data_IF_657370192095
#
_entry.id   IF_657370192095
#
_cell.length_a   1.000
_cell.length_b   1.000
_cell.length_c   1.000
_cell.angle_alpha   90.00
_cell.angle_beta   90.00
_cell.angle_gamma   90.00
#
_symmetry.space_group_name_H-M   'P 1'
#
loop_
_entity.id
_entity.type
_entity.pdbx_description
1 polymer ?
#
# COMPACT_ATOMS: atom_id res chain seq x y z
N UNK A 1 -13.65 -1.00 -4.87
CA UNK A 1 -13.19 -1.97 -4.05
C UNK A 1 -13.88 -3.24 -3.90
N UNK A 2 -13.66 -4.89 -4.00
CA UNK A 2 -13.59 -5.81 -3.75
C UNK A 2 -14.39 -5.16 -1.80
N UNK A 3 -13.01 -5.08 -1.26
CA UNK A 3 -13.76 -4.64 0.44
C UNK A 3 -14.89 -3.51 0.47
N UNK A 4 -15.15 -3.23 -0.35
CA UNK A 4 -16.10 -1.89 -0.15
C UNK A 4 -17.63 -2.34 -0.41
N UNK A 5 -17.02 -2.91 -1.51
CA UNK A 5 -18.66 -3.39 -2.88
C UNK A 5 -19.60 -4.74 -2.04
N UNK A 6 -18.67 -5.54 -1.37
CA UNK A 6 -19.49 -6.88 -0.85
C UNK A 6 -19.68 -6.35 0.46
N UNK A 7 -19.14 -4.76 1.51
CA UNK A 7 -19.20 -4.86 2.74
C UNK A 7 -20.72 -3.54 2.51
N UNK A 8 -21.12 -3.16 1.40
CA UNK A 8 -21.73 -2.57 0.81
C UNK A 8 -21.85 -0.80 1.57
N UNK A 9 -20.47 -0.74 1.69
CA UNK A 9 -19.53 0.76 2.03
C UNK A 9 -19.65 1.59 0.81
N UNK A 10 -20.28 2.76 1.29
CA UNK A 10 -19.76 4.04 -0.40
C UNK A 10 -18.34 4.06 -0.13
N UNK A 11 -17.87 4.34 -1.34
CA UNK A 11 -16.19 4.41 -2.25
C UNK A 11 -15.91 6.06 -2.44
N UNK A 12 -17.07 6.54 -2.51
CA UNK A 12 -16.92 8.23 -2.81
C UNK A 12 -16.18 8.99 -2.42
N UNK A 13 -15.76 8.89 -1.01
CA UNK A 13 -14.98 9.47 0.17
C UNK A 13 -13.96 9.13 0.62
N UNK A 14 -13.55 7.93 0.02
CA UNK A 14 -12.51 7.35 0.59
C UNK A 14 -11.25 7.49 -0.81
N UNK A 15 -10.05 7.80 -0.01
CA UNK A 15 -9.05 7.80 -0.83
C UNK A 15 -8.02 7.00 -0.45
N UNK A 16 -7.36 6.36 -1.83
CA UNK A 16 -5.88 5.83 -1.14
C UNK A 16 -4.79 6.54 -1.81
N UNK A 17 -3.30 6.90 -0.95
CA UNK A 17 -2.34 7.49 -1.65
C UNK A 17 -0.54 6.49 -1.39
N UNK A 18 -0.05 5.96 -1.85
CA UNK A 18 0.78 5.56 -2.16
C UNK A 18 1.91 6.56 -1.71
N UNK A 19 2.67 6.25 -0.83
CA UNK A 19 3.75 6.92 -0.06
C UNK A 19 4.63 6.46 -0.47
N UNK A 20 5.79 6.73 -0.73
CA UNK A 20 7.42 6.21 -1.29
C UNK A 20 8.22 6.18 -0.38
N UNK A 21 8.41 5.04 0.25
CA UNK A 21 9.26 5.20 1.52
C UNK A 21 9.35 3.59 1.86
N UNK A 22 10.91 3.69 2.61
CA UNK A 22 11.41 2.24 3.01
C UNK A 22 10.94 1.86 4.58
N UNK A 23 10.15 2.82 4.96
CA UNK A 23 9.23 2.13 6.00
C UNK A 23 8.20 1.23 5.81
N UNK A 24 7.81 0.42 6.84
CA UNK A 24 6.68 -0.32 6.71
C UNK A 24 5.42 -0.13 7.40
N UNK A 25 4.80 0.33 6.76
CA UNK A 25 3.70 1.21 7.38
C UNK A 25 2.36 1.63 6.51
N UNK A 26 1.26 1.58 6.65
CA UNK A 26 0.19 2.38 6.76
C UNK A 26 -0.82 3.07 7.42
N UNK A 27 -1.07 4.13 7.35
CA UNK A 27 -2.07 4.91 8.23
C UNK A 27 -3.10 5.49 7.77
N UNK A 28 -4.29 5.88 8.78
CA UNK A 28 -5.13 6.68 8.01
C UNK A 28 -5.09 8.39 8.93
N UNK A 29 -5.67 9.32 7.99
CA UNK A 29 -5.72 10.68 8.49
C UNK A 29 -7.00 10.90 8.24
N UNK A 30 -7.91 12.19 8.83
CA UNK A 30 -9.42 13.30 8.27
C UNK A 30 -9.13 12.96 7.13
N UNK A 31 -10.92 12.89 6.97
CA UNK A 31 -11.22 12.49 5.88
C UNK A 31 -11.39 11.37 4.84
N UNK A 32 -11.47 10.55 5.62
CA UNK A 32 -11.07 9.20 5.16
C UNK A 32 -10.09 8.79 3.67
N UNK A 33 -8.86 9.33 4.50
CA UNK A 33 -7.91 9.28 3.87
C UNK A 33 -6.94 7.94 4.24
N UNK A 34 -6.31 6.84 3.31
CA UNK A 34 -5.89 6.02 3.45
C UNK A 34 -4.28 6.00 3.02
N UNK A 35 -3.08 6.12 3.45
CA UNK A 35 -1.79 6.25 3.20
C UNK A 35 -1.58 5.19 3.83
N UNK A 36 -0.53 4.59 2.47
CA UNK A 36 0.21 3.11 1.92
C UNK A 36 1.85 3.57 1.58
N UNK A 37 2.61 3.48 2.89
CA UNK A 37 4.02 3.07 2.01
C UNK A 37 4.24 1.91 0.91
N UNK A 38 5.21 2.34 -0.01
CA UNK A 38 5.49 1.56 -0.43
C UNK A 38 6.30 0.26 -0.24
N UNK A 39 6.59 0.21 1.07
CA UNK A 39 7.93 -0.76 1.54
C UNK A 39 6.19 -1.92 2.37
N UNK A 40 5.03 -1.66 2.38
CA UNK A 40 4.45 -2.45 2.75
C UNK A 40 3.55 -2.86 2.08
N UNK A 41 3.77 -2.81 0.77
CA UNK A 41 3.34 -3.50 -0.32
C UNK A 41 4.14 -4.29 -0.38
N UNK A 42 5.57 -4.45 -0.57
CA UNK A 42 6.34 -5.50 -0.89
C UNK A 42 7.32 -6.15 -0.06
N UNK A 43 6.66 -5.91 1.43
CA UNK A 43 6.80 -7.11 2.06
C UNK A 43 6.01 -7.81 2.38
N UNK A 44 4.61 -7.46 2.08
CA UNK A 44 3.41 -8.61 2.11
C UNK A 44 3.90 -9.43 0.57
N UNK A 45 3.60 -11.15 0.88
CA UNK A 45 3.87 -12.08 0.18
C UNK A 45 2.53 -12.59 -0.72
N UNK A 46 1.54 -12.56 -0.12
CA UNK A 46 0.11 -12.88 -0.83
C UNK A 46 -0.95 -11.51 -1.12
N UNK A 47 -1.58 -11.15 -1.72
CA UNK A 47 -1.98 -9.88 -1.91
C UNK A 47 -2.92 -10.18 -0.88
N UNK A 48 -3.65 -11.29 -0.25
CA UNK A 48 -4.49 -11.37 0.88
C UNK A 48 -3.65 -10.48 2.14
N UNK A 49 -2.24 -10.60 2.56
CA UNK A 49 -2.10 -10.08 3.40
C UNK A 49 -2.35 -8.55 3.49
N UNK A 50 -2.07 -8.12 2.39
CA UNK A 50 -2.29 -6.40 1.92
C UNK A 50 -3.92 -6.10 1.95
N UNK A 51 -4.57 -7.00 1.36
CA UNK A 51 -5.82 -6.43 1.67
C UNK A 51 -6.44 -6.65 3.13
N UNK A 52 -5.63 -7.58 4.49
CA UNK A 52 -5.96 -7.73 5.07
C UNK A 52 -5.46 -5.89 6.31
N UNK A 53 -4.34 -5.87 5.79
CA UNK A 53 -3.80 -4.33 6.42
C UNK A 53 -4.90 -3.28 5.92
N UNK A 54 -5.61 -3.08 4.69
CA UNK A 54 -6.29 -2.52 4.04
C UNK A 54 -7.50 -2.54 4.83
N UNK A 55 -8.22 -3.66 4.99
CA UNK A 55 -9.11 -4.19 5.66
C UNK A 55 -9.19 -3.52 7.84
N UNK A 56 -7.84 -3.05 7.79
CA UNK A 56 -7.89 -3.01 9.18
C UNK A 56 -7.79 -1.64 9.29
N UNK A 57 -6.85 -0.67 8.40
CA UNK A 57 -7.28 0.75 7.91
C UNK A 57 -8.64 1.25 7.79
N UNK A 58 -9.29 0.44 7.32
CA UNK A 58 -10.69 0.91 6.91
C UNK A 58 -11.54 0.67 8.23
N UNK A 59 -11.26 -0.51 8.80
CA UNK A 59 -12.26 -0.55 10.13
C UNK A 59 -11.67 0.98 10.87
N UNK A 60 -10.56 1.44 11.39
CA UNK A 60 -10.26 2.42 11.85
C UNK A 60 -11.27 3.47 11.47
N UNK A 61 -11.21 3.83 10.08
CA UNK A 61 -12.45 4.63 9.32
C UNK A 61 -13.53 4.49 9.83
N UNK A 62 -14.46 3.31 9.64
CA UNK A 62 -15.60 3.07 10.18
C UNK A 62 -16.15 2.95 11.73
N UNK A 63 -14.74 2.28 12.52
CA UNK A 63 -15.31 2.99 14.11
C UNK A 63 -14.78 4.47 14.43
N UNK A 64 -14.59 5.49 13.65
CA UNK A 64 -14.07 7.04 13.74
C UNK A 64 -13.20 6.91 15.04
N UNK A 65 -11.97 5.93 14.70
CA UNK A 65 -11.29 5.92 15.83
C UNK A 65 -9.70 7.25 15.24
N UNK A 66 -10.07 8.09 14.85
CA UNK A 66 -9.13 9.42 13.92
C UNK A 66 -9.85 9.99 14.89
N UNK A 67 -11.17 10.40 15.07
CA UNK A 67 -12.04 11.14 15.75
C UNK A 67 -11.64 11.66 17.41
N UNK A 68 -12.13 10.12 17.55
CA UNK A 68 -12.03 10.11 19.04
C UNK A 68 -10.61 10.70 19.53
N UNK A 69 -9.28 10.02 18.83
CA UNK A 69 -8.35 10.53 19.24
C UNK A 69 -8.02 12.16 18.50
N UNK A 70 -8.33 12.60 17.94
CA UNK A 70 -8.72 14.09 17.72
C UNK A 70 -8.78 14.88 19.22
N UNK A 71 -9.84 14.20 19.27
CA UNK A 71 -10.48 14.55 20.67
C UNK A 71 -9.92 14.53 22.01
N UNK A 72 -9.49 13.46 22.18
CA UNK A 72 -8.55 12.87 23.15
C UNK A 72 -7.20 14.05 23.43
N UNK A 73 -6.44 14.08 21.99
CA UNK A 73 -5.20 14.83 22.25
C UNK A 73 -5.51 16.72 22.05
N UNK A 74 -6.61 16.78 21.63
CA UNK A 74 -7.19 18.39 21.45
C UNK A 74 -7.76 18.49 23.08
N UNK A 75 -7.49 17.83 24.22
CA UNK A 75 -7.34 18.01 25.33
C UNK A 75 -6.23 17.66 25.96
N UNK A 76 -5.71 17.30 25.05
CA UNK A 76 -3.96 17.07 26.15
C UNK A 76 -2.83 18.15 25.96
N UNK A 77 -2.72 18.39 24.46
CA UNK A 77 -1.72 19.45 23.52
C UNK A 77 -2.24 20.37 22.37
N UNK A 78 -2.20 21.68 22.81
CA UNK A 78 -3.21 22.67 21.50
C UNK A 78 -2.35 22.80 20.48
N UNK A 79 -1.09 22.46 20.34
CA UNK A 79 0.01 22.71 19.11
C UNK A 79 0.95 21.81 18.41
N UNK A 80 0.39 20.59 18.73
CA UNK A 80 1.80 19.18 18.04
C UNK A 80 0.28 18.53 16.64
N UNK A 81 -0.37 18.26 17.05
CA UNK A 81 -1.86 18.16 16.08
C UNK A 81 -2.28 18.60 14.87
N UNK A 82 -2.01 20.05 14.85
CA UNK A 82 -2.83 20.99 14.02
C UNK A 82 -1.36 20.78 12.67
N UNK A 83 -0.28 20.91 13.27
CA UNK A 83 0.87 20.95 12.47
C UNK A 83 1.37 19.36 12.00
N UNK A 84 1.07 18.48 12.41
CA UNK A 84 1.34 17.29 11.99
C UNK A 84 0.44 17.05 10.13
N UNK A 85 -1.21 17.27 11.21
CA UNK A 85 -2.22 17.57 9.97
C UNK A 85 -2.21 18.84 8.32
N UNK A 86 -1.27 19.83 9.57
CA UNK A 86 -1.21 20.68 7.94
C UNK A 86 0.35 19.92 7.16
N UNK A 87 0.51 19.50 7.73
CA UNK A 87 2.18 18.66 6.95
C UNK A 87 1.38 18.04 6.32
N UNK A 88 0.57 16.50 6.36
CA UNK A 88 -0.44 16.24 5.66
C UNK A 88 -1.47 16.61 4.67
N UNK A 89 -1.44 17.49 4.62
CA UNK A 89 -2.62 18.22 4.15
C UNK A 89 -1.80 19.05 2.91
N UNK A 90 -0.33 19.80 3.62
CA UNK A 90 0.31 20.45 2.33
C UNK A 90 1.31 19.31 1.53
N UNK A 91 1.61 18.04 2.05
CA UNK A 91 2.04 17.06 1.04
C UNK A 91 0.70 16.51 -0.37
N UNK A 92 -0.22 16.59 0.05
CA UNK A 92 -1.72 16.37 -0.27
C UNK A 92 -2.13 17.55 -1.45
N UNK A 93 -1.79 18.90 -0.99
CA UNK A 93 -1.35 20.12 -2.20
C UNK A 93 -0.17 20.10 -2.67
N UNK A 94 0.92 19.13 -2.61
CA UNK A 94 1.89 19.54 -3.86
C UNK A 94 2.89 20.05 -3.07
N UNK A 95 2.59 20.93 -1.36
CA UNK A 95 3.69 21.53 -1.14
C UNK A 95 4.30 20.27 -0.07
N UNK A 96 5.62 19.79 -1.09
CA UNK A 96 6.15 18.66 -0.85
C UNK A 96 7.23 18.61 0.23
N UNK A 97 8.08 20.03 0.48
CA UNK A 97 9.18 20.21 1.25
C UNK A 97 8.74 20.67 2.83
N UNK A 98 7.52 21.63 2.62
CA UNK A 98 6.65 21.94 3.69
C UNK A 98 5.95 20.99 4.60
N UNK A 99 4.98 20.28 3.53
CA UNK A 99 4.36 19.05 4.25
C UNK A 99 5.42 17.89 4.77
N UNK A 100 6.19 17.73 3.85
CA UNK A 100 7.25 16.64 4.46
C UNK A 100 7.80 17.36 5.97
N UNK A 101 8.22 18.64 6.26
CA UNK A 101 8.78 19.79 7.09
C UNK A 101 7.77 19.60 8.19
N UNK A 102 6.52 19.57 8.17
CA UNK A 102 5.23 19.44 9.06
C UNK A 102 4.92 18.18 10.09
N UNK A 103 5.21 17.08 8.59
CA UNK A 103 5.07 16.04 9.29
C UNK A 103 5.93 15.30 10.10
N UNK A 104 7.42 15.81 10.24
CA UNK A 104 8.94 15.28 10.55
C UNK A 104 8.69 15.93 11.82
N UNK A 105 8.07 17.68 12.04
CA UNK A 105 8.34 18.48 12.96
C UNK A 105 7.12 17.66 13.74
N UNK A 106 5.46 17.60 13.35
CA UNK A 106 4.72 17.05 14.02
C UNK A 106 4.83 15.88 14.23
N UNK A 107 5.62 14.68 13.94
CA UNK A 107 5.61 13.23 14.62
C UNK A 107 6.70 13.41 15.83
N UNK A 108 7.60 14.43 15.65
CA UNK A 108 8.91 13.97 16.89
C UNK A 108 8.39 14.81 17.56
N UNK A 109 7.29 15.57 17.72
CA UNK A 109 6.00 16.16 19.12
C UNK A 109 5.40 15.25 19.89
N UNK A 110 5.34 14.46 18.99
CA UNK A 110 4.00 13.40 19.20
C UNK A 110 4.91 11.94 19.78
N UNK A 111 5.70 11.37 19.83
CA UNK A 111 6.58 10.37 19.35
C UNK A 111 6.65 10.11 20.85
N UNK A 112 6.95 10.98 21.86
CA UNK A 112 7.71 10.85 23.22
C UNK A 112 6.39 9.93 24.26
N UNK A 113 5.04 9.87 24.02
CA UNK A 113 3.74 9.63 24.91
C UNK A 113 2.25 9.11 23.86
N UNK A 114 2.65 8.90 22.95
CA UNK A 114 1.52 9.14 22.25
C UNK A 114 1.86 7.06 21.01
N UNK A 115 1.21 6.12 21.40
CA UNK A 115 0.35 5.09 20.95
C UNK A 115 -0.81 5.60 19.75
N UNK A 116 -0.77 5.60 18.52
CA UNK A 116 -1.28 6.56 17.49
C UNK A 116 -3.43 6.11 18.05
N UNK A 117 -3.45 4.61 17.69
CA UNK A 117 -4.51 4.43 18.73
C UNK A 117 -4.05 3.36 20.19
N UNK A 118 -5.56 3.48 20.92
CA UNK A 118 -5.28 2.95 22.01
C UNK A 118 -5.22 1.00 21.93
N UNK A 119 -5.26 0.58 22.83
CA UNK A 119 -5.35 -0.70 23.08
C UNK A 119 -6.66 -1.47 22.29
N UNK A 120 -7.88 -0.70 23.07
CA UNK A 120 -9.12 -0.65 22.43
C UNK A 120 -9.59 -0.50 21.25
N UNK A 121 -8.91 0.99 20.53
CA UNK A 121 -9.12 0.66 19.38
C UNK A 121 -8.46 -0.32 18.25
N UNK A 122 -7.42 -0.65 18.69
CA UNK A 122 -6.42 -1.44 18.10
C UNK A 122 -7.91 -3.33 18.25
N UNK A 123 -7.80 -3.35 19.40
CA UNK A 123 -8.73 -4.53 19.74
C UNK A 123 -9.76 -4.52 18.30
N UNK A 124 -10.86 -3.75 18.40
CA UNK A 124 -12.03 -3.19 17.81
C UNK A 124 -11.71 -3.11 16.04
N UNK A 125 -10.63 -2.40 15.68
CA UNK A 125 -9.97 -2.42 14.29
C UNK A 125 -10.03 -4.26 14.15
N UNK A 126 -8.97 -4.83 14.55
CA UNK A 126 -8.95 -6.07 14.01
C UNK A 126 -10.57 -6.85 14.25
N UNK A 127 -10.74 -6.32 14.84
CA UNK A 127 -12.14 -7.79 14.92
C UNK A 127 -13.36 -7.48 14.03
N UNK A 128 -13.50 -5.87 13.43
CA UNK A 128 -13.87 -5.44 12.40
C UNK A 128 -13.29 -5.82 11.00
N UNK A 129 -11.73 -5.85 11.00
CA UNK A 129 -10.65 -6.29 9.78
C UNK A 129 -11.23 -7.56 9.58
N UNK A 130 -11.35 -8.67 10.68
CA UNK A 130 -11.24 -9.52 10.45
C UNK A 130 -13.05 -10.08 9.24
N UNK A 131 -13.94 -9.14 10.25
CA UNK A 131 -15.12 -9.77 9.83
C UNK A 131 -15.23 -9.02 8.18
N UNK A 132 -14.85 -8.13 7.77
CA UNK A 132 -14.74 -7.12 6.76
C UNK A 132 -13.66 -8.26 5.09
N UNK A 133 -13.08 -9.21 6.04
CA UNK A 133 -12.40 -9.99 4.99
C UNK A 133 -12.85 -11.74 5.22
N UNK A 134 -13.98 -11.59 5.70
CA UNK A 134 -14.54 -13.04 5.80
C UNK A 134 -15.91 -12.96 4.93
N UNK A 135 -16.21 -11.22 4.91
CA UNK A 135 -17.32 -11.07 4.02
C UNK A 135 -16.89 -11.05 2.07
N UNK A 136 -15.18 -10.77 2.47
CA UNK A 136 -15.00 -11.08 1.23
C UNK A 136 -14.57 -12.57 1.05
N UNK A 137 -14.44 -13.45 1.17
CA UNK A 137 -13.73 -15.05 1.17
C UNK A 137 -11.99 -14.91 1.84
N UNK A 138 -11.80 -13.62 2.54
CA UNK A 138 -10.43 -13.91 2.71
C UNK A 138 -10.28 -14.37 4.47
N UNK A 139 -9.88 -15.44 4.51
CA UNK A 139 -9.62 -15.84 5.77
C UNK A 139 -8.52 -14.24 7.24
N UNK A 140 -8.88 -13.77 8.35
CA UNK A 140 -8.30 -12.90 8.57
C UNK A 140 -7.22 -13.70 9.33
N UNK A 141 -6.55 -14.81 8.76
CA UNK A 141 -5.27 -15.49 9.84
C UNK A 141 -3.97 -14.52 8.67
N UNK A 142 -4.38 -14.10 7.24
CA UNK A 142 -3.74 -13.06 6.67
C UNK A 142 -3.05 -12.02 7.67
N UNK A 143 -4.39 -11.71 8.33
CA UNK A 143 -3.56 -10.32 9.29
C UNK A 143 -2.70 -10.70 10.43
N UNK A 144 -3.08 -12.36 11.23
CA UNK A 144 -1.85 -12.47 11.59
C UNK A 144 -0.50 -12.55 10.83
N UNK A 145 0.01 -13.49 9.39
CA UNK A 145 0.95 -13.41 9.04
C UNK A 145 1.48 -12.48 8.50
N UNK A 146 0.85 -11.28 8.69
CA UNK A 146 1.45 -9.92 8.07
C UNK A 146 2.04 -9.64 9.58
N UNK A 147 1.16 -9.37 10.08
CA UNK A 147 1.37 -9.24 12.07
C UNK A 147 2.96 -9.69 12.08
N UNK A 148 3.06 -11.14 12.24
CA UNK A 148 4.11 -11.56 12.08
C UNK A 148 5.45 -11.56 11.49
N UNK A 149 5.08 -11.11 10.28
CA UNK A 149 6.26 -10.52 9.70
C UNK A 149 6.67 -9.59 10.04
N UNK A 150 6.04 -8.72 10.37
CA UNK A 150 6.68 -7.00 10.72
C UNK A 150 7.17 -7.10 12.30
N UNK A 151 6.87 -7.97 13.26
CA UNK A 151 7.53 -8.28 14.49
C UNK A 151 9.35 -8.65 13.77
N UNK A 152 9.60 -9.82 13.33
CA UNK A 152 10.28 -10.32 12.71
C UNK A 152 11.29 -9.46 11.87
N UNK A 153 10.96 -8.47 10.97
CA UNK A 153 11.45 -7.38 10.69
C UNK A 153 12.06 -6.29 11.12
N UNK A 154 11.37 -5.99 12.43
CA UNK A 154 11.69 -5.27 13.24
C UNK A 154 12.91 -5.95 14.34
N UNK A 155 13.16 -6.49 14.41
CA UNK A 155 13.55 -7.65 15.80
C UNK A 155 15.63 -7.20 14.43
N UNK A 156 15.30 -7.18 13.46
CA UNK A 156 16.63 -6.99 12.78
C UNK A 156 16.91 -5.03 12.59
N UNK A 157 16.32 -4.44 13.05
CA UNK A 157 15.94 -2.74 12.52
C UNK A 157 16.11 -2.40 14.04
N UNK A 158 16.46 -2.37 15.33
CA UNK A 158 15.84 -2.17 16.23
C UNK A 158 15.78 -0.62 17.03
N UNK A 159 15.77 0.26 16.05
CA UNK A 159 16.36 1.65 15.64
C UNK A 159 15.41 2.87 15.38
N UNK A 160 14.36 2.02 14.32
CA UNK A 160 13.55 3.28 13.86
C UNK A 160 11.98 3.63 14.40
N UNK A 161 11.87 4.25 15.40
CA UNK A 161 10.59 4.85 15.96
C UNK A 161 9.62 5.06 14.95
N UNK A 162 9.67 5.28 13.55
CA UNK A 162 8.85 5.17 12.39
C UNK A 162 7.76 3.95 11.79
N UNK A 163 7.98 3.13 12.45
CA UNK A 163 7.30 1.71 11.96
C UNK A 163 5.55 1.46 12.19
N UNK A 164 5.11 0.29 11.79
CA UNK A 164 4.34 0.32 11.71
C UNK A 164 3.69 -0.05 13.56
N UNK A 165 4.63 -0.29 14.36
CA UNK A 165 4.38 -0.49 15.36
C UNK A 165 4.45 0.26 16.29
N UNK A 166 4.51 1.40 15.77
CA UNK A 166 4.50 3.25 16.38
C UNK A 166 3.14 3.36 16.45
N UNK A 167 2.48 3.45 15.13
CA UNK A 167 1.21 4.04 14.89
C UNK A 167 -0.05 2.73 15.49
N UNK A 168 0.20 1.39 15.85
CA UNK A 168 -0.73 0.16 15.81
C UNK A 168 0.20 -0.96 16.91
N UNK A 169 0.39 -0.44 18.01
CA UNK A 169 1.14 -1.24 19.09
C UNK A 169 0.44 -2.49 19.38
N UNK A 170 1.28 -3.05 20.32
CA UNK A 170 0.91 -4.33 21.18
C UNK A 170 0.30 -6.03 20.38
N UNK A 171 1.47 -5.89 19.00
CA UNK A 171 1.08 -6.81 17.99
C UNK A 171 0.50 -8.64 18.71
N UNK A 172 1.48 -8.67 20.24
CA UNK A 172 1.65 -10.06 20.55
C UNK A 172 -0.36 -10.10 20.65
N UNK A 173 -0.79 -9.37 21.63
CA UNK A 173 -1.73 -8.72 22.10
C UNK A 173 -3.15 -9.31 21.03
N UNK A 174 -2.96 -8.32 20.21
CA UNK A 174 -3.57 -8.79 18.51
C UNK A 174 -3.50 -9.46 17.88
N UNK A 175 -2.90 -10.78 17.84
CA UNK A 175 -2.66 -12.21 17.64
C UNK A 175 -3.44 -13.19 18.68
N UNK A 176 -3.93 -12.19 19.61
CA UNK A 176 -5.15 -13.29 20.56
C UNK A 176 -5.94 -12.96 20.28
N UNK A 177 -6.22 -11.71 20.19
CA UNK A 177 -7.47 -10.83 19.74
C UNK A 177 -8.10 -11.60 18.47
N UNK A 178 -7.01 -11.46 17.40
CA UNK A 178 -7.98 -11.87 16.04
C UNK A 178 -7.80 -13.61 15.82
N UNK A 179 -7.11 -14.17 16.84
CA UNK A 179 -7.23 -15.49 16.71
C UNK A 179 -8.92 -15.87 17.74
N UNK A 180 -9.49 -15.17 18.85
CA UNK A 180 -10.36 -15.18 19.02
C UNK A 180 -11.69 -15.18 18.05
N UNK A 181 -11.36 -14.28 17.49
CA UNK A 181 -12.75 -13.42 16.21
C UNK A 181 -12.38 -14.62 15.14
N UNK A 182 -11.12 -14.77 14.88
CA UNK A 182 -11.72 -15.89 13.42
C UNK A 182 -12.67 -17.55 14.08
N UNK A 183 -12.72 -17.85 15.54
CA UNK A 183 -13.17 -18.71 16.08
C UNK A 183 -14.80 -18.86 15.45
N UNK A 184 -15.43 -17.05 15.46
CA UNK A 184 -16.78 -16.92 14.79
C UNK A 184 -16.76 -16.93 13.09
N UNK A 185 -15.64 -17.34 12.50
CA UNK A 185 -15.92 -16.99 11.32
C UNK A 185 -15.38 -18.37 10.68
N UNK A 186 -15.22 -19.64 10.90
CA UNK A 186 -14.53 -20.69 10.28
C UNK A 186 -14.36 -21.16 8.84
N UNK A 187 -15.28 -20.43 7.94
CA UNK A 187 -15.45 -20.77 6.84
C UNK A 187 -15.13 -19.83 5.26
N UNK A 188 -14.67 -19.07 5.74
CA UNK A 188 -14.48 -17.71 5.24
C UNK A 188 -13.04 -18.17 4.44
N UNK A 189 -12.47 -18.95 4.07
CA UNK A 189 -11.00 -19.04 2.85
C UNK A 189 -11.41 -20.22 2.03
N UNK A 190 -12.40 -18.86 0.50
CA UNK A 190 -13.28 -19.86 -0.47
C UNK A 190 -12.04 -19.45 -1.79
N UNK A 191 -11.15 -18.44 -1.52
CA UNK A 191 -11.02 -17.92 -2.91
C UNK A 191 -9.60 -17.45 -2.64
N UNK A 192 -8.65 -18.84 -3.13
CA UNK A 192 -7.56 -17.83 -3.65
C UNK A 192 -7.38 -18.09 -5.18
N UNK A 193 -7.69 -16.01 -5.12
CA UNK A 193 -8.05 -15.70 -6.88
C UNK A 193 -6.67 -15.73 -7.51
N UNK A 194 -6.10 -15.91 -8.45
CA UNK A 194 -4.71 -16.59 -9.16
C UNK A 194 -4.69 -15.35 -9.95
N UNK A 195 -5.81 -14.50 -9.95
CA UNK A 195 -5.52 -13.18 -11.11
C UNK A 195 -5.24 -12.20 -10.32
N UNK A 196 -5.90 -12.31 -8.83
CA UNK A 196 -5.32 -11.23 -8.18
C UNK A 196 -4.25 -10.96 -7.36
N UNK A 197 -3.58 -12.56 -7.13
CA UNK A 197 -2.28 -12.63 -6.98
C UNK A 197 -0.93 -12.32 -8.00
N UNK A 198 -1.36 -12.33 -9.48
CA UNK A 198 -0.89 -12.11 -10.51
C UNK A 198 -0.67 -10.53 -10.66
N UNK A 199 -1.85 -10.02 -10.72
CA UNK A 199 -1.77 -8.30 -10.25
C UNK A 199 -0.86 -7.52 -9.46
N UNK A 200 -1.20 -8.50 -7.94
CA UNK A 200 -0.23 -8.34 -7.00
C UNK A 200 1.08 -7.85 -6.79
N UNK A 201 1.32 -8.98 -8.03
CA UNK A 201 3.02 -9.71 -7.95
C UNK A 201 3.47 -8.88 -9.18
N UNK A 202 2.78 -8.12 -10.23
CA UNK A 202 3.10 -7.11 -11.14
C UNK A 202 3.05 -5.54 -10.52
N UNK A 203 2.01 -5.57 -9.31
CA UNK A 203 2.29 -4.42 -8.90
C UNK A 203 3.71 -4.42 -8.15
N UNK A 204 4.11 -5.90 -7.39
CA UNK A 204 5.18 -5.50 -6.66
C UNK A 204 6.11 -5.07 -7.14
N UNK A 205 6.07 -5.79 -8.48
CA UNK A 205 7.62 -5.72 -9.76
C UNK A 205 7.67 -3.58 -10.24
N UNK A 206 6.74 -3.81 -10.56
CA UNK A 206 6.50 -1.57 -10.67
C UNK A 206 6.96 -1.41 -9.32
N UNK A 207 6.50 -1.50 -8.50
CA UNK A 207 7.09 -0.51 -6.91
C UNK A 207 8.41 -0.79 -6.80
N UNK A 208 9.18 -2.23 -6.44
CA UNK A 208 10.35 -2.24 -6.85
C UNK A 208 11.10 -1.62 -7.53
N UNK A 209 10.93 -1.97 -9.04
CA UNK A 209 11.72 -1.21 -9.90
C UNK A 209 11.85 0.14 -9.73
N UNK A 210 10.67 1.00 -9.19
CA UNK A 210 10.53 2.24 -9.32
C UNK A 210 11.38 2.71 -7.91
N UNK A 211 11.29 1.85 -6.82
CA UNK A 211 11.60 2.68 -5.49
C UNK A 211 13.06 2.13 -5.21
N UNK A 212 13.89 0.77 -5.79
CA UNK A 212 15.35 0.53 -5.26
C UNK A 212 16.32 0.55 -6.59
N UNK A 213 17.31 0.72 -6.00
CA UNK A 213 18.49 0.21 -6.65
C UNK A 213 18.40 -0.31 -7.78
N UNK A 214 18.66 -0.42 -9.36
CA UNK A 214 18.76 -1.21 -10.28
C UNK A 214 19.81 -2.21 -10.09
N UNK A 215 20.47 -2.44 -9.42
CA UNK A 215 21.15 -3.46 -8.45
C UNK A 215 20.55 -4.52 -7.71
N UNK A 216 20.04 -3.69 -6.58
CA UNK A 216 18.79 -5.19 -6.12
C UNK A 216 17.84 -5.13 -6.61
N UNK A 217 16.92 -4.65 -8.09
CA UNK A 217 16.20 -4.85 -8.55
C UNK A 217 16.36 -5.97 -9.20
N UNK A 218 17.21 -6.44 -9.94
CA UNK A 218 18.28 -7.12 -10.64
C UNK A 218 18.85 -8.31 -9.73
N UNK A 219 18.72 -8.23 -8.84
CA UNK A 219 19.39 -8.97 -8.05
C UNK A 219 18.13 -10.04 -7.42
N UNK A 220 16.80 -8.81 -7.35
CA UNK A 220 15.89 -9.97 -6.98
C UNK A 220 15.05 -10.57 -8.48
N UNK A 221 14.88 -9.61 -9.11
CA UNK A 221 13.88 -10.10 -10.52
C UNK A 221 14.76 -10.61 -11.40
N UNK A 222 15.43 -11.90 -11.75
CA UNK A 222 16.64 -12.11 -12.60
C UNK A 222 16.62 -13.59 -13.25
N UNK A 223 15.05 -13.17 -13.87
CA UNK A 223 14.77 -14.40 -14.76
C UNK A 223 14.05 -13.97 -15.51
N UNK A 224 13.35 -14.77 -16.85
CA UNK A 224 12.69 -14.00 -17.67
C UNK A 224 11.61 -14.29 -17.81
N UNK A 225 10.53 -14.03 -16.63
CA UNK A 225 9.00 -14.63 -16.36
C UNK A 225 8.81 -13.05 -16.26
N UNK A 226 7.53 -13.23 -16.75
CA UNK A 226 6.57 -11.78 -17.03
C UNK A 226 6.34 -10.49 -15.92
N UNK A 227 6.86 -11.48 -14.38
CA UNK A 227 7.19 -10.21 -13.35
C UNK A 227 8.68 -9.70 -13.17
N UNK A 228 9.16 -10.61 -13.42
CA UNK A 228 10.82 -10.05 -13.24
C UNK A 228 11.10 -9.16 -14.76
N UNK A 229 10.49 -9.27 -15.89
CA UNK A 229 10.92 -8.24 -16.93
C UNK A 229 10.05 -7.41 -17.20
N UNK A 230 9.12 -7.20 -16.21
CA UNK A 230 8.48 -6.02 -15.59
C UNK A 230 9.34 -4.97 -14.73
N UNK A 231 9.35 -5.38 -13.43
CA UNK A 231 10.37 -5.27 -12.83
C UNK A 231 11.74 -4.35 -13.16
N UNK A 232 12.35 -5.50 -13.93
CA UNK A 232 13.72 -4.58 -14.91
C UNK A 232 13.43 -3.76 -15.77
N UNK A 233 11.96 -3.83 -16.72
CA UNK A 233 11.86 -2.66 -17.46
C UNK A 233 11.80 -1.45 -16.87
N UNK A 234 10.92 -1.25 -15.42
CA UNK A 234 10.79 -0.20 -14.76
C UNK A 234 11.91 0.21 -14.25
N UNK A 235 12.76 -0.31 -13.78
CA UNK A 235 14.17 -0.26 -13.31
C UNK A 235 14.88 0.68 -14.18
N UNK A 236 15.11 -0.14 -15.23
CA UNK A 236 15.88 0.32 -16.31
C UNK A 236 15.56 1.65 -17.18
N UNK A 237 14.04 2.04 -16.95
CA UNK A 237 13.81 3.23 -17.31
C UNK A 237 14.06 4.36 -16.68
N UNK A 238 13.92 4.29 -15.36
CA UNK A 238 14.63 4.84 -14.53
C UNK A 238 15.79 5.32 -14.05
N UNK A 239 16.65 4.27 -14.79
CA UNK A 239 18.14 4.54 -15.11
C UNK A 239 18.55 5.38 -16.24
N UNK A 240 17.73 5.41 -17.28
CA UNK A 240 17.88 6.10 -18.44
C UNK A 240 18.42 5.11 -19.44
N UNK A 241 18.42 3.66 -19.03
CA UNK A 241 18.73 2.64 -20.12
C UNK A 241 17.17 2.05 -20.85
N UNK A 242 16.82 3.37 -21.64
CA UNK A 242 15.42 3.15 -22.72
C UNK A 242 15.81 1.92 -23.49
N UNK A 243 16.57 1.52 -24.01
CA UNK A 243 17.12 0.48 -25.24
C UNK A 243 16.77 -0.98 -24.47
N UNK A 244 16.63 -1.25 -23.16
CA UNK A 244 16.74 -2.15 -22.46
C UNK A 244 15.27 -2.25 -21.95
N UNK A 245 14.80 -1.20 -21.93
CA UNK A 245 13.34 -1.04 -20.87
C UNK A 245 12.17 -1.60 -22.11
N UNK A 246 12.88 -0.65 -23.40
CA UNK A 246 11.68 -1.18 -24.36
C UNK A 246 12.10 -2.71 -24.86
N UNK A 247 12.97 -2.85 -25.15
CA UNK A 247 13.51 -4.39 -25.18
C UNK A 247 12.33 -5.31 -24.32
N UNK A 248 12.20 -5.52 -23.03
CA UNK A 248 11.65 -5.97 -22.34
C UNK A 248 9.95 -5.66 -22.32
N UNK A 249 9.68 -4.84 -22.90
CA UNK A 249 8.42 -4.14 -22.60
C UNK A 249 8.03 -4.84 -24.25
N UNK A 250 8.45 -4.41 -25.10
CA UNK A 250 8.20 -5.14 -26.40
C UNK A 250 7.63 -6.85 -26.11
N UNK A 251 8.36 -7.57 -24.99
CA UNK A 251 8.88 -8.88 -24.67
C UNK A 251 7.36 -9.22 -24.30
N UNK A 252 7.31 -8.50 -23.19
CA UNK A 252 6.26 -8.61 -22.84
C UNK A 252 4.45 -8.14 -23.57
N UNK A 253 4.93 -7.05 -24.04
CA UNK A 253 3.26 -6.48 -25.30
C UNK A 253 3.28 -7.71 -25.99
N UNK A 254 3.95 -8.41 -26.59
CA UNK A 254 3.92 -9.54 -27.42
C UNK A 254 3.02 -10.42 -26.94
N UNK A 255 3.07 -11.08 -25.42
CA UNK A 255 2.54 -12.02 -24.85
C UNK A 255 0.89 -11.34 -24.26
N UNK A 256 1.08 -9.99 -24.64
CA UNK A 256 -0.48 -9.74 -23.74
C UNK A 256 -0.48 -8.34 -24.22
N UNK A 257 -0.83 -7.89 -25.57
CA UNK A 257 -0.94 -6.74 -26.00
C UNK A 257 -1.82 -5.86 -25.77
N UNK A 258 -3.38 -6.60 -24.72
CA UNK A 258 -4.30 -5.61 -24.44
C UNK A 258 -3.79 -5.45 -22.45
N UNK A 259 -2.73 -5.52 -22.54
CA UNK A 259 -2.53 -4.95 -20.91
C UNK A 259 -2.01 -3.43 -20.88
N UNK A 260 -2.54 -2.50 -20.27
CA UNK A 260 -3.14 -1.15 -20.33
C UNK A 260 -1.35 -0.98 -19.23
N UNK A 261 -1.58 -1.38 -18.82
CA UNK A 261 -0.03 -0.59 -17.88
C UNK A 261 1.38 -0.91 -18.67
N UNK A 262 1.16 -2.40 -19.26
CA UNK A 262 2.64 -2.70 -20.16
C UNK A 262 2.49 -1.68 -21.49
N UNK A 263 1.29 -1.01 -21.93
CA UNK A 263 1.49 0.12 -22.74
C UNK A 263 1.57 1.30 -22.57
N UNK A 264 1.21 1.90 -21.30
CA UNK A 264 1.39 2.93 -20.99
C UNK A 264 2.93 3.06 -20.63
N UNK A 265 3.28 2.13 -20.22
CA UNK A 265 5.14 2.07 -19.66
C UNK A 265 5.72 2.28 -20.78
N UNK A 266 5.46 1.36 -21.77
CA UNK A 266 5.93 1.70 -22.89
C UNK A 266 6.12 2.89 -23.94
N UNK A 267 4.82 3.57 -23.63
CA UNK A 267 4.96 5.06 -24.04
C UNK A 267 5.13 5.93 -23.42
N UNK A 268 5.38 5.73 -22.00
CA UNK A 268 5.64 7.04 -21.19
C UNK A 268 7.69 6.49 -21.68
N UNK A 269 8.09 5.31 -21.95
CA UNK A 269 9.49 5.41 -22.43
C UNK A 269 9.81 6.23 -23.58
N UNK A 270 9.44 5.85 -25.12
CA UNK A 270 9.46 6.32 -26.07
C UNK A 270 8.72 7.91 -26.00
N UNK A 271 7.65 8.20 -25.00
CA UNK A 271 7.93 10.01 -25.01
C UNK A 271 9.38 10.29 -24.14
N UNK A 272 9.72 9.57 -22.97
CA UNK A 272 11.06 10.49 -22.75
C UNK A 272 12.58 10.14 -23.53
N UNK A 273 12.20 9.51 -24.86
CA UNK A 273 12.86 9.22 -26.15
C UNK A 273 12.99 10.11 -27.15
N UNK A 274 11.65 10.56 -26.95
CA UNK A 274 11.01 11.79 -27.70
C UNK A 274 10.76 11.14 -28.86
N UNK A 275 10.78 9.90 -29.31
CA UNK A 275 9.85 9.34 -30.25
C UNK A 275 7.86 9.47 -30.11
N UNK A 276 7.60 11.02 -30.27
CA UNK A 276 6.56 11.31 -29.66
C UNK A 276 4.95 10.08 -30.43
N UNK A 277 5.79 9.72 -31.61
CA UNK A 277 4.85 8.79 -33.04
C UNK A 277 4.31 7.82 -31.61
N UNK A 278 5.41 6.80 -32.10
CA UNK A 278 5.32 5.76 -30.84
C UNK A 278 4.58 5.82 -29.61
N UNK A 279 4.69 6.86 -28.74
CA UNK A 279 4.52 6.96 -27.41
C UNK A 279 2.69 7.50 -27.50
N UNK A 280 2.71 8.05 -28.53
CA UNK A 280 0.99 8.27 -28.91
C UNK A 280 0.05 7.15 -29.22
N UNK A 281 1.07 6.22 -30.21
CA UNK A 281 0.15 4.89 -30.42
C UNK A 281 0.11 3.77 -29.35
N UNK A 282 1.23 3.34 -27.91
CA UNK A 282 0.87 2.62 -26.80
C UNK A 282 0.11 3.54 -25.85
N UNK A 283 0.43 5.07 -25.65
CA UNK A 283 -0.70 5.58 -24.55
C UNK A 283 -2.45 5.71 -25.09
N UNK A 284 -2.64 5.47 -26.76
CA UNK A 284 -3.91 5.12 -27.03
C UNK A 284 -4.24 3.81 -26.77
N UNK A 285 -3.19 2.54 -27.00
CA UNK A 285 -3.43 1.59 -26.85
C UNK A 285 -3.80 1.26 -25.30
N UNK A 286 -3.22 1.87 -24.38
CA UNK A 286 -3.08 1.71 -22.60
C UNK A 286 -5.09 2.32 -22.66
N UNK A 287 -5.62 3.53 -22.94
CA UNK A 287 -6.41 3.74 -22.59
C UNK A 287 -7.65 3.23 -23.04
N UNK A 288 -7.58 2.84 -24.44
CA UNK A 288 -8.58 1.59 -25.07
C UNK A 288 -8.61 0.44 -24.15
N UNK A 289 -7.73 -0.16 -23.73
CA UNK A 289 -7.80 -1.19 -22.72
C UNK A 289 -7.53 -0.95 -21.43
N UNK A 290 -7.95 -0.06 -20.92
CA UNK A 290 -8.11 0.34 -19.35
C UNK A 290 -9.39 -0.56 -18.77
N UNK A 291 -10.89 -0.05 -19.04
CA UNK A 291 -11.47 -0.27 -18.55
C UNK A 291 -11.80 -2.19 -18.27
N UNK A 292 -10.84 -2.68 -19.43
CA UNK A 292 -11.05 -4.09 -19.38
C UNK A 292 -10.48 -4.81 -18.14
N UNK A 293 -9.72 -3.84 -17.28
CA UNK A 293 -9.33 -4.39 -16.39
C UNK A 293 -9.84 -4.18 -15.01
N UNK A 294 -11.08 -3.44 -15.59
CA UNK A 294 -11.74 -3.35 -13.94
C UNK A 294 -13.01 -4.26 -13.99
N UNK A 295 -12.95 -5.03 -14.58
CA UNK A 295 -13.91 -6.52 -14.78
C UNK A 295 -12.80 -7.62 -14.20
#
# INVERSE_FOLDING_TARGET
SMLLQSNNLESEDLKIYFVKSDQVNAFVTGGQNIFINTELILTANDYREYAAVLAHELAHILGGHIFNTSIEISNLSNKALPIYLLGIIGMIAGATDAGIAGVMVGQASVSDNFSYYSRTQEASADQAAVKLLCNNGINGKFLIEFLKKIENVNESFALDENNYRSTHPLVQNRIGWINSSLENYNDCDYNTDKIFQKKFELLKAKLHGFTHPHYETEAVYNSTNDVDLYATAVSNYFQGNHTKSIENMKRLINKNPSNPFYNELLGEIYFANNDYKSAILYHEAAINNIDKVND
#
